data_IF_858147407852
#
_entry.id   IF_858147407852
#
_cell.length_a   1.000
_cell.length_b   1.000
_cell.length_c   1.000
_cell.angle_alpha   90.00
_cell.angle_beta   90.00
_cell.angle_gamma   90.00
#
_symmetry.space_group_name_H-M   'P 1'
#
loop_
_entity.id
_entity.type
_entity.pdbx_description
1 polymer ?
#
# COMPACT_ATOMS: atom_id res chain seq x y z
N UNK A 1 -23.02 -9.91 -17.68
CA UNK A 1 -23.16 -9.00 -18.45
C UNK A 1 -22.55 -7.77 -18.25
N UNK A 2 -21.19 -7.16 -19.28
CA UNK A 2 -20.86 -6.28 -18.77
C UNK A 2 -21.73 -5.04 -18.34
N UNK A 3 -21.99 -4.07 -17.43
CA UNK A 3 -22.63 -3.05 -16.68
C UNK A 3 -22.14 -1.85 -17.65
N UNK A 4 -23.07 -1.19 -18.51
CA UNK A 4 -23.00 -0.20 -19.31
C UNK A 4 -22.30 0.94 -18.88
N UNK A 5 -21.10 1.62 -19.14
CA UNK A 5 -20.79 3.05 -18.65
C UNK A 5 -21.96 3.91 -18.56
N UNK A 6 -21.93 5.08 -17.85
CA UNK A 6 -23.29 6.07 -17.95
C UNK A 6 -22.48 7.15 -18.81
N UNK A 7 -21.31 7.54 -18.91
CA UNK A 7 -20.19 7.91 -19.58
C UNK A 7 -19.39 7.09 -20.77
N UNK A 8 -19.74 6.66 -21.84
CA UNK A 8 -18.44 5.92 -22.24
C UNK A 8 -17.31 6.71 -22.78
N UNK A 9 -17.01 7.93 -22.46
CA UNK A 9 -16.31 8.30 -23.00
C UNK A 9 -14.78 8.15 -22.00
N UNK A 10 -15.45 8.44 -20.39
CA UNK A 10 -14.96 8.24 -19.23
C UNK A 10 -14.36 7.12 -18.72
N UNK A 11 -13.22 6.49 -17.90
CA UNK A 11 -13.04 5.34 -17.27
C UNK A 11 -13.89 4.77 -16.55
N UNK A 12 -14.48 3.30 -16.32
CA UNK A 12 -15.42 2.43 -15.35
C UNK A 12 -15.21 3.34 -13.84
N UNK A 13 -13.94 3.71 -13.70
CA UNK A 13 -13.74 4.03 -12.37
C UNK A 13 -14.05 5.30 -11.90
N UNK A 14 -13.68 6.02 -13.07
CA UNK A 14 -13.92 7.78 -12.97
C UNK A 14 -15.49 8.32 -12.04
N UNK A 15 -15.57 9.21 -10.86
CA UNK A 15 -16.71 9.29 -10.41
C UNK A 15 -17.95 10.03 -11.63
N UNK A 16 -19.01 9.53 -12.10
CA UNK A 16 -19.44 10.53 -12.69
C UNK A 16 -20.59 11.41 -11.81
N UNK A 17 -21.05 11.04 -10.72
CA UNK A 17 -22.39 12.10 -9.67
C UNK A 17 -21.13 11.98 -8.16
N UNK A 18 -21.75 13.00 -7.71
CA UNK A 18 -21.77 13.09 -5.83
C UNK A 18 -23.15 13.11 -5.67
N UNK A 19 -23.54 12.70 -4.72
CA UNK A 19 -24.38 12.46 -4.40
C UNK A 19 -24.91 14.09 -2.87
N UNK A 20 -25.39 14.01 -2.79
CA UNK A 20 -25.83 15.41 -1.56
C UNK A 20 -25.11 15.23 -0.06
N UNK A 21 -25.38 13.54 0.01
CA UNK A 21 -24.70 12.89 1.19
C UNK A 21 -23.55 12.89 1.41
N UNK A 22 -22.94 12.63 0.48
CA UNK A 22 -21.57 12.79 -0.18
C UNK A 22 -21.12 11.04 -0.69
N UNK A 23 -21.96 10.69 -0.71
CA UNK A 23 -21.68 9.50 -1.36
C UNK A 23 -21.63 9.97 -2.58
N UNK A 24 -20.97 8.86 -3.84
CA UNK A 24 -20.64 8.53 -5.22
C UNK A 24 -21.12 7.84 -5.91
N UNK A 25 -21.29 7.63 -7.23
CA UNK A 25 -21.70 6.91 -8.17
C UNK A 25 -20.28 6.96 -9.13
N UNK A 26 -19.63 5.58 -9.31
CA UNK A 26 -18.70 5.58 -10.44
C UNK A 26 -19.18 5.18 -11.84
N UNK A 27 -18.53 5.69 -13.24
CA UNK A 27 -18.77 5.93 -13.95
C UNK A 27 -19.86 4.29 -14.63
N UNK A 28 -19.28 3.26 -13.98
CA UNK A 28 -19.61 1.62 -14.19
C UNK A 28 -20.63 1.04 -12.78
N UNK A 29 -20.88 2.45 -12.65
CA UNK A 29 -22.48 2.52 -11.81
C UNK A 29 -22.41 1.89 -9.92
N UNK A 30 -20.88 1.45 -9.88
CA UNK A 30 -20.38 1.21 -8.57
C UNK A 30 -20.57 2.67 -7.73
N UNK A 31 -21.39 2.62 -6.25
CA UNK A 31 -22.03 3.21 -5.58
C UNK A 31 -20.89 3.27 -4.45
N UNK A 32 -20.28 4.28 -4.22
CA UNK A 32 -19.15 4.70 -3.48
C UNK A 32 -20.33 5.42 -1.74
N UNK A 33 -18.99 4.81 -0.69
CA UNK A 33 -20.10 5.27 0.42
C UNK A 33 -19.20 6.55 1.19
N UNK A 34 -19.45 7.48 1.21
CA UNK A 34 -18.75 9.10 1.90
C UNK A 34 -17.84 8.11 3.16
N UNK A 35 -16.44 8.78 2.79
CA UNK A 35 -15.68 8.12 4.31
C UNK A 35 -16.14 8.08 5.45
N UNK A 36 -17.01 9.54 6.25
CA UNK A 36 -17.20 9.71 7.41
C UNK A 36 -18.36 9.19 7.84
N UNK A 37 -19.18 8.01 6.58
CA UNK A 37 -20.16 6.98 7.36
C UNK A 37 -19.47 5.72 7.58
N UNK A 38 -18.52 5.44 6.97
CA UNK A 38 -17.55 4.19 6.97
C UNK A 38 -16.83 4.10 8.57
N UNK A 39 -17.05 3.14 9.47
CA UNK A 39 -16.60 2.86 11.14
C UNK A 39 -15.38 3.11 11.22
N UNK A 40 -14.35 2.75 9.92
CA UNK A 40 -12.83 2.56 10.06
C UNK A 40 -12.16 3.84 10.04
N UNK A 41 -12.79 4.51 8.74
CA UNK A 41 -12.23 5.83 8.66
C UNK A 41 -12.85 6.87 10.26
N UNK A 42 -13.90 6.33 10.54
CA UNK A 42 -14.30 7.62 12.00
C UNK A 42 -13.48 7.15 12.64
N UNK A 43 -12.95 5.80 13.00
CA UNK A 43 -11.84 5.38 14.16
C UNK A 43 -10.50 6.18 13.70
N UNK A 44 -10.08 6.06 12.57
CA UNK A 44 -8.87 6.46 12.35
C UNK A 44 -8.85 8.00 12.18
N UNK A 45 -9.97 8.54 12.08
CA UNK A 45 -9.94 10.33 12.49
C UNK A 45 -10.79 10.69 13.56
N UNK A 46 -10.79 9.80 14.41
CA UNK A 46 -11.27 10.56 15.74
C UNK A 46 -11.38 11.27 16.07
N UNK A 47 -9.73 11.90 16.04
CA UNK A 47 -9.79 13.67 16.55
C UNK A 47 -10.14 14.62 15.56
N UNK A 48 -10.50 14.03 14.30
CA UNK A 48 -10.82 15.17 13.42
C UNK A 48 -10.39 14.91 11.81
N UNK A 49 -10.72 15.36 10.85
CA UNK A 49 -10.49 15.25 9.66
C UNK A 49 -9.63 16.53 9.12
N UNK A 50 -8.29 16.23 8.43
CA UNK A 50 -6.97 16.99 7.74
C UNK A 50 -8.19 18.45 7.12
N UNK A 51 -8.60 19.52 7.17
CA UNK A 51 -9.18 20.43 6.35
C UNK A 51 -8.21 20.69 5.18
N UNK A 52 -9.01 21.62 4.45
CA UNK A 52 -8.38 22.48 3.18
C UNK A 52 -8.54 24.14 3.64
N UNK A 53 -7.25 24.71 3.36
CA UNK A 53 -7.28 26.29 4.15
C UNK A 53 -6.49 26.54 2.75
N UNK A 54 -6.74 27.44 2.03
CA UNK A 54 -6.57 28.50 1.14
C UNK A 54 -5.64 27.60 0.17
N UNK A 55 -5.79 26.95 -0.61
CA UNK A 55 -4.90 25.66 -1.57
C UNK A 55 -3.25 25.40 -0.82
N UNK A 56 -3.12 25.58 0.55
CA UNK A 56 -1.79 24.90 1.21
C UNK A 56 -2.36 23.93 1.64
N UNK A 57 -1.68 22.74 1.52
CA UNK A 57 -1.33 22.02 2.85
C UNK A 57 -1.25 22.20 4.08
N UNK A 58 -1.86 22.51 5.63
CA UNK A 58 -1.85 22.63 6.56
C UNK A 58 -1.82 21.32 7.38
N UNK A 59 -0.91 20.48 7.15
CA UNK A 59 -0.64 19.05 7.50
C UNK A 59 -0.54 19.32 9.07
N UNK A 60 -1.81 19.54 9.77
CA UNK A 60 -1.50 19.04 11.18
C UNK A 60 -0.95 18.09 11.62
N UNK A 61 0.47 18.12 12.11
CA UNK A 61 0.83 16.96 12.65
C UNK A 61 0.46 16.60 14.11
N UNK A 62 -0.26 17.58 14.69
CA UNK A 62 -0.86 17.31 16.29
C UNK A 62 -1.90 16.06 15.84
N UNK A 63 -2.90 16.71 15.34
CA UNK A 63 -4.44 15.81 15.02
C UNK A 63 -3.58 14.69 14.33
N UNK A 64 -2.94 14.39 13.44
CA UNK A 64 -1.96 13.22 12.77
C UNK A 64 -1.74 12.64 13.71
N UNK A 65 -0.83 12.99 15.34
CA UNK A 65 -0.42 12.23 15.96
C UNK A 65 -1.41 11.70 17.15
N UNK A 66 -2.59 12.32 17.56
CA UNK A 66 -3.58 11.96 17.95
C UNK A 66 -4.31 11.06 17.20
N UNK A 67 -4.29 11.02 15.85
CA UNK A 67 -5.24 10.07 15.33
C UNK A 67 -4.61 8.93 15.37
N UNK A 68 -3.29 9.10 14.90
CA UNK A 68 -1.96 7.63 15.12
C UNK A 68 -2.74 6.74 16.59
N UNK A 69 -2.22 7.82 17.61
CA UNK A 69 -2.12 6.75 18.80
C UNK A 69 -3.67 6.34 19.41
N UNK A 70 -4.72 7.02 18.36
CA UNK A 70 -6.16 5.97 18.87
C UNK A 70 -6.06 5.33 18.15
N UNK A 71 -5.38 5.08 16.89
CA UNK A 71 -5.94 3.85 15.99
C UNK A 71 -4.59 2.81 16.88
N UNK A 72 -3.41 3.09 17.26
CA UNK A 72 -2.94 2.11 17.60
C UNK A 72 -3.38 1.80 18.74
N UNK A 73 -3.36 2.26 19.31
CA UNK A 73 -3.96 1.85 20.53
C UNK A 73 -5.88 0.85 20.55
N UNK A 74 -6.40 1.21 19.30
CA UNK A 74 -7.25 0.31 19.29
C UNK A 74 -6.96 -0.77 18.39
N UNK A 75 -5.99 -0.58 17.31
CA UNK A 75 -5.35 -2.20 16.70
C UNK A 75 -4.66 -2.94 17.63
N UNK A 76 -3.67 -2.42 18.51
CA UNK A 76 -2.35 -3.36 18.82
C UNK A 76 -3.37 -3.60 20.39
N UNK A 77 -4.46 -3.41 20.85
CA UNK A 77 -4.68 -3.51 22.15
C UNK A 77 -4.32 -4.70 22.95
N UNK A 78 -4.54 -6.14 21.82
CA UNK A 78 -4.40 -7.20 22.70
C UNK A 78 -2.71 -7.75 22.23
N UNK A 79 -1.87 -7.18 22.30
CA UNK A 79 0.01 -7.04 22.23
C UNK A 79 0.05 -6.67 23.79
N UNK A 80 1.04 -7.93 23.85
CA UNK A 80 1.80 -8.13 25.58
C UNK A 80 3.07 -6.91 25.43
N UNK A 81 3.64 -6.31 26.27
CA UNK A 81 4.87 -5.58 26.18
C UNK A 81 5.69 -6.02 25.51
N UNK A 82 6.07 -7.22 25.75
CA UNK A 82 7.09 -8.04 24.62
C UNK A 82 6.93 -7.98 23.10
N UNK A 83 5.65 -8.13 23.39
CA UNK A 83 5.45 -7.98 21.61
C UNK A 83 5.07 -6.88 21.25
N UNK A 84 4.74 -5.69 21.65
CA UNK A 84 5.18 -4.01 21.58
C UNK A 84 6.66 -3.39 21.05
N UNK A 85 7.37 -4.35 22.21
CA UNK A 85 8.79 -4.25 22.22
C UNK A 85 9.45 -4.64 20.88
N UNK A 86 8.89 -5.90 20.55
CA UNK A 86 9.93 -6.62 19.32
C UNK A 86 8.77 -5.80 18.08
N UNK A 87 7.45 -5.63 18.06
CA UNK A 87 7.09 -5.08 17.09
C UNK A 87 7.51 -3.50 16.74
N UNK A 88 7.50 -3.01 17.71
CA UNK A 88 7.85 -1.16 17.59
C UNK A 88 9.58 -1.58 16.87
N UNK A 89 10.43 -2.32 17.24
CA UNK A 89 11.77 -2.75 16.86
C UNK A 89 11.92 -3.60 15.62
N UNK A 90 11.15 -3.93 14.77
CA UNK A 90 10.83 -4.57 14.12
C UNK A 90 10.02 -3.87 12.85
N UNK A 91 8.85 -2.35 13.19
CA UNK A 91 8.57 -1.37 12.21
C UNK A 91 9.31 -0.53 12.33
N UNK A 92 10.61 -0.10 13.03
CA UNK A 92 11.10 1.07 13.11
C UNK A 92 9.81 2.42 13.70
N UNK A 93 9.13 1.85 14.41
CA UNK A 93 8.32 2.47 15.60
C UNK A 93 8.59 3.00 16.77
N UNK A 94 8.45 3.80 17.58
CA UNK A 94 8.69 3.98 18.85
C UNK A 94 7.73 2.79 19.53
N UNK A 95 7.71 2.43 21.10
CA UNK A 95 7.01 1.57 21.78
C UNK A 95 6.00 2.59 22.03
N UNK A 96 6.17 3.91 22.33
CA UNK A 96 5.18 5.23 22.85
C UNK A 96 3.81 5.03 21.20
N UNK A 97 4.54 4.83 20.30
CA UNK A 97 3.16 4.74 18.69
C UNK A 97 2.86 3.72 19.04
N UNK A 98 3.02 2.29 19.44
CA UNK A 98 2.01 1.15 19.64
C UNK A 98 1.48 1.20 21.12
N UNK A 99 1.53 2.61 21.88
CA UNK A 99 0.99 2.39 23.11
C UNK A 99 1.29 1.41 24.08
N UNK A 100 0.89 2.14 25.62
CA UNK A 100 1.05 1.09 26.36
C UNK A 100 -0.05 -0.15 26.60
N UNK A 101 0.38 -1.16 27.56
CA UNK A 101 -0.60 -1.91 27.75
C UNK A 101 -1.79 -2.21 27.84
N UNK A 102 -2.75 -2.91 27.45
CA UNK A 102 -4.35 -2.60 27.76
C UNK A 102 -4.77 -2.70 29.15
N UNK A 103 -3.94 -3.65 29.88
CA UNK A 103 -4.26 -3.17 31.52
C UNK A 103 -3.71 -2.11 32.15
N UNK A 104 -3.18 -1.13 31.66
CA UNK A 104 -2.85 0.08 32.21
C UNK A 104 -4.30 0.88 32.32
N UNK A 105 -4.17 1.28 33.82
CA UNK A 105 -5.49 2.23 33.87
C UNK A 105 -5.85 3.35 33.05
N UNK A 106 -4.81 3.48 32.34
CA UNK A 106 -4.51 5.17 31.81
C UNK A 106 -4.80 4.39 30.01
N UNK A 107 -4.46 3.02 29.63
CA UNK A 107 -4.79 3.09 27.95
C UNK A 107 -6.23 2.63 28.20
N UNK A 108 -7.36 2.15 29.16
CA UNK A 108 -8.25 2.08 29.28
C UNK A 108 -9.22 3.52 29.55
N UNK A 109 -9.06 3.93 30.23
CA UNK A 109 -9.08 5.91 29.85
C UNK A 109 -9.48 6.43 28.57
N UNK A 110 -8.49 5.99 28.10
CA UNK A 110 -7.99 6.34 26.62
C UNK A 110 -8.86 5.40 25.51
N UNK A 111 -8.94 4.38 25.97
CA UNK A 111 -9.85 4.18 25.24
C UNK A 111 -11.53 4.03 25.20
N UNK A 112 -11.70 4.19 26.39
CA UNK A 112 -13.16 4.80 26.58
C UNK A 112 -13.41 6.32 25.96
N UNK A 113 -12.41 7.12 25.96
CA UNK A 113 -12.71 8.11 25.37
C UNK A 113 -12.64 8.15 24.05
N UNK A 114 -12.28 7.42 23.60
CA UNK A 114 -11.88 6.99 21.92
C UNK A 114 -13.27 6.85 21.63
N UNK A 115 -14.33 5.59 22.57
CA UNK A 115 -15.33 5.16 22.78
C UNK A 115 -16.31 6.44 22.15
N UNK A 116 -16.51 6.82 23.27
CA UNK A 116 -17.43 8.10 23.43
C UNK A 116 -17.61 9.38 22.21
N UNK A 117 -16.42 9.01 21.86
CA UNK A 117 -16.19 10.41 20.47
C UNK A 117 -16.40 9.59 19.04
N UNK A 118 -16.57 8.26 19.13
CA UNK A 118 -16.42 7.22 18.00
C UNK A 118 -18.40 7.26 18.57
N UNK A 119 -19.02 7.09 19.04
CA UNK A 119 -20.48 6.84 19.36
C UNK A 119 -21.13 8.50 18.94
N UNK A 120 -20.54 9.83 19.52
CA UNK A 120 -20.77 10.78 19.19
C UNK A 120 -20.65 10.71 17.22
N UNK A 121 -20.14 10.61 16.91
CA UNK A 121 -20.19 10.67 15.28
C UNK A 121 -21.00 9.59 14.34
N UNK A 122 -20.82 7.95 14.93
CA UNK A 122 -22.21 7.46 14.29
C UNK A 122 -23.13 6.68 14.87
N UNK A 123 -23.08 7.08 16.22
CA UNK A 123 -24.49 6.83 16.70
C UNK A 123 -23.97 6.46 18.03
N UNK A 124 -24.89 6.63 19.35
CA UNK A 124 -24.65 5.96 20.51
C UNK A 124 -24.66 4.65 20.69
N UNK A 125 -25.50 3.90 19.96
CA UNK A 125 -25.75 2.57 20.35
C UNK A 125 -24.60 2.29 19.71
N UNK A 126 -23.74 2.60 18.73
CA UNK A 126 -22.19 1.97 17.64
C UNK A 126 -21.30 1.65 18.43
N UNK A 127 -20.89 0.43 18.64
CA UNK A 127 -19.41 0.21 19.39
C UNK A 127 -18.44 0.21 18.40
N UNK A 128 -17.18 0.64 18.69
CA UNK A 128 -16.06 0.45 17.87
C UNK A 128 -15.70 -0.84 17.17
N UNK A 129 -15.46 -1.18 16.14
CA UNK A 129 -14.85 -1.90 15.22
C UNK A 129 -14.17 -3.10 16.44
N UNK A 130 -14.60 -4.17 16.19
CA UNK A 130 -13.96 -5.17 16.24
C UNK A 130 -12.14 -5.32 16.24
N UNK A 131 -11.12 -5.00 16.88
CA UNK A 131 -9.73 -5.49 16.57
C UNK A 131 -8.95 -6.33 16.15
N UNK A 132 -9.92 -7.78 16.31
CA UNK A 132 -9.86 -9.04 15.97
C UNK A 132 -10.42 -8.81 14.14
N UNK A 133 -10.90 -8.13 13.98
CA UNK A 133 -11.57 -8.21 12.29
C UNK A 133 -10.79 -6.99 11.81
N UNK A 134 -11.29 -7.94 10.39
CA UNK A 134 -10.26 -7.02 9.21
C UNK A 134 -10.34 -5.49 9.04
N UNK A 135 -9.86 -4.33 8.72
CA UNK A 135 -10.21 -2.83 8.42
C UNK A 135 -10.93 -3.24 7.21
N UNK A 136 -11.93 -2.15 7.10
CA UNK A 136 -12.84 -2.55 5.72
C UNK A 136 -13.06 -1.31 5.04
N UNK A 137 -12.50 -0.92 4.28
CA UNK A 137 -12.63 0.51 3.74
C UNK A 137 -13.38 0.58 2.21
N UNK A 138 -14.03 -0.64 1.76
CA UNK A 138 -14.16 -1.48 0.42
C UNK A 138 -15.42 -0.24 0.29
N UNK A 139 -15.36 0.17 -1.19
CA UNK A 139 -15.82 1.14 -1.74
C UNK A 139 -16.56 2.52 -0.92
N UNK A 140 -15.36 3.16 -0.13
CA UNK A 140 -15.27 4.27 -0.08
C UNK A 140 -14.73 5.15 -0.42
N UNK A 141 -15.41 6.53 -0.32
CA UNK A 141 -14.80 8.18 -1.13
C UNK A 141 -14.67 8.86 -0.17
N UNK A 142 -13.09 9.03 0.12
CA UNK A 142 -12.31 10.10 0.67
C UNK A 142 -12.27 11.17 -0.13
N UNK A 143 -12.74 11.92 0.05
CA UNK A 143 -12.59 13.52 -0.61
C UNK A 143 -11.88 14.26 -0.02
N UNK A 144 -11.42 14.18 1.62
CA UNK A 144 -10.40 14.97 2.16
C UNK A 144 -8.92 14.47 2.18
N UNK A 145 -7.98 14.69 2.18
CA UNK A 145 -6.83 14.26 2.66
C UNK A 145 -6.63 13.31 3.60
N UNK A 146 -6.18 12.00 3.50
CA UNK A 146 -6.10 11.13 4.47
C UNK A 146 -4.49 10.72 4.80
N UNK A 147 -4.45 10.79 5.84
CA UNK A 147 -3.10 10.65 6.69
C UNK A 147 -3.41 8.96 8.18
N UNK A 148 -2.44 8.06 7.17
CA UNK A 148 -2.06 6.17 8.18
C UNK A 148 -0.75 6.64 8.11
N UNK A 149 -0.08 7.53 8.36
CA UNK A 149 1.26 7.52 8.89
C UNK A 149 1.43 6.66 10.11
N UNK A 150 2.21 6.16 9.69
CA UNK A 150 2.40 5.30 11.37
C UNK A 150 1.17 4.44 11.81
N UNK A 151 0.80 4.31 11.39
CA UNK A 151 -0.40 3.53 11.63
C UNK A 151 -0.55 1.94 11.18
N UNK A 152 -0.89 0.92 12.30
CA UNK A 152 -0.18 -0.48 12.24
C UNK A 152 -1.93 -1.05 11.86
N UNK A 153 -1.90 -2.11 10.84
CA UNK A 153 -3.05 -2.57 10.80
C UNK A 153 -2.44 -4.45 10.81
N UNK A 154 -3.06 -4.48 12.17
CA UNK A 154 -2.98 -5.74 12.54
C UNK A 154 -3.29 -7.12 11.81
N UNK A 155 -4.56 -7.03 11.04
CA UNK A 155 -5.59 -7.55 10.23
C UNK A 155 -5.45 -7.36 8.74
N UNK A 156 -6.11 -7.97 7.89
CA UNK A 156 -6.03 -7.19 6.60
C UNK A 156 -7.04 -6.32 6.49
N UNK A 157 -6.35 -5.53 5.48
CA UNK A 157 -6.66 -4.08 4.72
C UNK A 157 -7.43 -4.06 3.75
N UNK A 158 -8.50 -3.45 3.53
CA UNK A 158 -9.39 -3.74 2.56
C UNK A 158 -9.62 -2.21 2.08
N UNK A 159 -9.35 -1.46 0.77
CA UNK A 159 -9.46 -0.27 0.19
C UNK A 159 -9.96 -0.71 -1.47
N UNK A 160 -10.50 -2.18 -1.51
CA UNK A 160 -11.31 -2.21 -2.42
C UNK A 160 -12.36 -1.09 -3.20
N UNK A 161 -11.56 -0.69 -4.65
CA UNK A 161 -12.92 0.12 -4.95
C UNK A 161 -12.94 1.31 -4.70
N UNK A 162 -12.01 1.88 -3.64
CA UNK A 162 -12.25 2.94 -2.59
C UNK A 162 -11.33 3.71 -3.51
N UNK A 163 -11.65 5.02 -3.20
CA UNK A 163 -11.31 6.43 -4.23
C UNK A 163 -10.87 7.27 -3.31
N UNK A 164 -9.21 7.88 -3.55
CA UNK A 164 -8.47 8.91 -2.80
C UNK A 164 -8.80 9.93 -3.52
N UNK A 165 -9.67 11.41 -3.27
CA UNK A 165 -10.02 12.28 -4.31
C UNK A 165 -8.80 13.62 -3.78
N UNK A 166 -7.71 13.13 -3.01
CA UNK A 166 -6.80 13.98 -2.15
C UNK A 166 -5.75 13.20 -1.97
N UNK A 167 -4.45 13.98 -1.46
CA UNK A 167 -3.12 13.31 -1.20
C UNK A 167 -3.81 12.56 -0.21
N UNK A 168 -3.11 10.94 -0.63
CA UNK A 168 -2.90 10.21 1.00
C UNK A 168 -1.51 9.64 1.61
N UNK A 169 -1.26 9.56 2.71
CA UNK A 169 -0.45 8.96 3.17
C UNK A 169 -0.17 7.70 3.89
N UNK A 170 0.78 7.08 3.74
CA UNK A 170 0.66 5.58 4.26
C UNK A 170 1.87 5.35 4.55
N UNK A 171 2.74 6.50 4.56
CA UNK A 171 4.21 6.93 5.32
C UNK A 171 4.50 5.99 6.45
N UNK A 172 5.68 5.34 6.79
CA UNK A 172 5.55 3.79 7.45
C UNK A 172 4.92 3.29 8.34
N UNK A 173 3.61 3.70 8.07
CA UNK A 173 2.60 2.75 7.76
C UNK A 173 3.09 1.34 8.04
N UNK A 174 2.39 0.49 8.63
CA UNK A 174 2.39 -1.64 8.66
C UNK A 174 1.14 -2.05 8.66
N UNK A 175 1.10 -2.82 7.73
CA UNK A 175 0.35 -3.83 6.79
C UNK A 175 0.60 -5.36 7.84
N UNK A 176 -0.06 -5.96 8.33
CA UNK A 176 0.66 -6.70 9.11
C UNK A 176 -0.55 -8.32 8.44
N UNK A 177 -1.43 -7.94 8.61
CA UNK A 177 -2.28 -8.79 7.11
C UNK A 177 -1.87 -8.48 5.72
N UNK A 178 -2.93 -8.97 4.71
CA UNK A 178 -2.91 -8.54 3.36
C UNK A 178 -3.21 -6.86 3.38
N UNK A 179 -3.01 -6.18 3.05
CA UNK A 179 -2.99 -4.65 1.98
C UNK A 179 -3.46 -4.63 1.09
N UNK A 180 -5.05 -4.74 0.38
CA UNK A 180 -5.84 -4.78 -0.49
C UNK A 180 -6.47 -3.59 -0.97
N UNK A 181 -5.77 -3.58 -2.42
CA UNK A 181 -6.20 -2.00 -3.35
C UNK A 181 -6.90 -2.34 -4.32
N UNK A 182 -7.60 -3.15 -4.80
CA UNK A 182 -8.08 -3.89 -6.34
C UNK A 182 -8.95 -2.83 -6.64
N UNK A 183 -9.32 -2.48 -7.78
CA UNK A 183 -9.60 -1.59 -8.64
C UNK A 183 -9.98 -0.25 -7.63
N UNK A 184 -9.08 0.58 -6.77
CA UNK A 184 -8.70 1.65 -6.11
C UNK A 184 -8.14 2.98 -6.92
N UNK A 185 -8.73 3.97 -7.34
CA UNK A 185 -8.23 5.03 -7.93
C UNK A 185 -7.41 6.39 -6.91
N UNK A 186 -6.28 6.53 -7.21
CA UNK A 186 -5.69 7.67 -6.22
C UNK A 186 -5.68 9.33 -6.99
N UNK A 187 -6.20 9.97 -6.70
CA UNK A 187 -6.03 11.18 -7.43
C UNK A 187 -5.23 12.15 -7.13
N UNK A 188 -4.52 12.31 -5.83
CA UNK A 188 -3.84 12.90 -5.00
C UNK A 188 -2.60 12.40 -5.34
N UNK A 189 -1.06 12.85 -4.49
CA UNK A 189 -0.33 11.48 -4.20
C UNK A 189 -0.09 11.18 -3.40
N UNK A 190 0.35 9.63 -3.73
CA UNK A 190 0.55 8.90 -2.75
C UNK A 190 1.42 8.22 -2.48
N UNK A 191 1.53 8.69 -0.99
CA UNK A 191 3.34 7.92 -0.56
C UNK A 191 3.19 6.83 0.57
N UNK A 192 3.63 6.08 0.27
CA UNK A 192 4.46 4.53 0.64
C UNK A 192 5.35 4.31 1.53
N UNK A 193 6.00 5.53 1.76
CA UNK A 193 7.78 5.54 1.88
C UNK A 193 7.65 4.95 3.29
N UNK A 194 8.70 4.04 3.20
CA UNK A 194 8.89 3.41 4.48
C UNK A 194 8.06 2.22 5.11
N UNK A 195 6.82 2.46 4.42
CA UNK A 195 5.47 1.07 4.83
C UNK A 195 6.40 0.09 4.77
N UNK A 196 5.79 -0.85 6.04
CA UNK A 196 5.88 -2.30 5.43
C UNK A 196 4.65 -3.48 5.50
N UNK A 197 4.67 -3.98 4.68
CA UNK A 197 3.82 -4.72 3.94
C UNK A 197 4.42 -6.41 4.18
N UNK A 198 3.98 -6.95 5.39
CA UNK A 198 4.31 -8.07 6.46
C UNK A 198 3.70 -9.34 5.33
N UNK A 199 2.77 -9.36 4.84
CA UNK A 199 1.95 -10.32 3.93
C UNK A 199 1.75 -9.72 2.75
N UNK A 200 0.87 -10.20 1.73
CA UNK A 200 0.67 -9.76 0.27
C UNK A 200 -0.12 -8.50 0.44
N UNK A 201 0.29 -7.42 -0.66
CA UNK A 201 0.32 -6.27 -0.95
C UNK A 201 -0.25 -6.44 -2.38
N UNK A 202 -1.70 -5.73 -2.57
CA UNK A 202 -1.97 -6.36 -4.04
C UNK A 202 -3.32 -4.96 -4.13
N UNK A 203 -2.21 -4.57 -5.49
CA UNK A 203 -2.41 -3.23 -5.84
C UNK A 203 -3.66 -3.11 -7.44
N UNK A 204 -4.05 -4.54 -7.92
CA UNK A 204 -4.56 -4.99 -8.84
C UNK A 204 -5.22 -4.40 -9.51
N UNK A 205 -5.33 -3.38 -10.87
CA UNK A 205 -6.21 -2.82 -11.18
C UNK A 205 -6.45 -1.54 -10.51
N UNK A 206 -5.35 -1.00 -9.94
CA UNK A 206 -5.31 0.53 -9.56
C UNK A 206 -4.93 1.27 -10.21
N UNK A 207 -5.21 2.51 -9.96
CA UNK A 207 -5.24 3.61 -11.12
C UNK A 207 -4.19 4.99 -10.21
N UNK A 208 -3.20 5.07 -10.05
CA UNK A 208 -2.66 6.22 -9.44
C UNK A 208 -2.74 7.44 -10.35
N UNK A 209 -3.35 8.45 -10.36
CA UNK A 209 -3.45 9.79 -11.10
C UNK A 209 -1.96 10.82 -11.30
N UNK A 210 -1.29 10.40 -9.93
CA UNK A 210 -0.30 11.86 -9.79
C UNK A 210 1.32 10.98 -9.22
N UNK A 211 1.79 11.53 -8.23
CA UNK A 211 3.22 11.06 -8.01
C UNK A 211 2.98 9.98 -7.12
N UNK A 212 3.35 8.62 -7.20
CA UNK A 212 3.56 7.66 -6.10
C UNK A 212 4.48 7.33 -6.01
N UNK A 213 4.98 7.28 -5.01
CA UNK A 213 6.05 6.65 -3.88
C UNK A 213 6.14 5.41 -3.20
N UNK A 214 6.76 4.37 -3.87
CA UNK A 214 7.09 3.15 -2.66
C UNK A 214 8.43 3.70 -2.11
N UNK A 215 9.19 4.04 -2.03
CA UNK A 215 10.50 4.45 -1.78
C UNK A 215 10.96 4.13 0.19
N UNK A 216 11.73 2.91 0.00
CA UNK A 216 11.92 2.71 1.27
C UNK A 216 10.86 1.69 1.73
N UNK A 217 9.96 1.25 0.96
CA UNK A 217 8.94 0.36 1.16
C UNK A 217 9.54 -1.29 1.24
N UNK A 218 8.80 -1.95 2.52
CA UNK A 218 9.39 -3.53 2.38
C UNK A 218 8.32 -4.51 2.12
N UNK A 219 8.22 -4.82 0.89
CA UNK A 219 7.29 -6.23 0.87
C UNK A 219 7.95 -7.58 1.28
N UNK A 220 7.24 -7.78 1.77
CA UNK A 220 7.70 -9.29 2.95
C UNK A 220 7.42 -10.48 2.01
N UNK A 221 6.06 -10.55 1.58
CA UNK A 221 5.82 -11.77 0.55
C UNK A 221 5.53 -11.55 -0.88
N UNK A 222 4.09 -10.95 -1.21
CA UNK A 222 3.28 -10.85 -2.84
C UNK A 222 3.53 -9.57 -2.65
N UNK A 223 3.77 -8.63 -3.43
CA UNK A 223 3.87 -7.48 -4.16
C UNK A 223 2.97 -7.09 -5.86
N UNK A 224 1.93 -7.53 -5.94
CA UNK A 224 1.01 -7.59 -7.14
C UNK A 224 0.51 -6.41 -7.53
N UNK A 225 1.32 -5.74 -8.24
CA UNK A 225 0.76 -4.51 -9.28
C UNK A 225 0.33 -5.01 -10.86
N UNK A 226 -0.42 -6.29 -11.05
CA UNK A 226 -1.17 -6.27 -12.05
C UNK A 226 -2.18 -5.71 -12.58
N UNK A 227 -1.80 -5.93 -13.87
CA UNK A 227 -2.76 -4.55 -14.40
C UNK A 227 -3.00 -3.09 -13.71
N UNK A 228 -1.73 -2.35 -12.85
CA UNK A 228 -2.23 -1.28 -12.52
C UNK A 228 -1.83 -0.10 -13.32
N UNK A 229 -2.21 0.68 -13.39
CA UNK A 229 -1.59 2.22 -13.93
C UNK A 229 -1.44 3.22 -13.32
N UNK A 230 -0.47 3.77 -13.27
CA UNK A 230 0.50 4.57 -13.01
C UNK A 230 0.55 5.70 -13.74
N UNK A 231 -0.05 7.23 -13.96
CA UNK A 231 -0.21 8.05 -15.06
C UNK A 231 1.00 9.29 -14.93
N UNK A 232 1.35 8.86 -14.04
CA UNK A 232 2.81 10.13 -13.29
C UNK A 232 3.65 9.37 -12.72
N UNK A 233 5.02 10.00 -12.33
CA UNK A 233 6.21 9.68 -11.92
C UNK A 233 6.20 8.50 -10.83
N UNK A 234 6.36 7.45 -10.66
CA UNK A 234 6.54 6.01 -9.60
C UNK A 234 7.82 6.07 -9.29
N UNK A 235 7.55 6.15 -8.12
CA UNK A 235 9.61 5.74 -7.26
C UNK A 235 9.46 4.43 -6.42
N UNK A 236 10.72 3.36 -6.55
CA UNK A 236 10.42 2.39 -5.82
C UNK A 236 11.93 2.36 -5.32
N UNK A 237 12.72 3.61 -5.33
CA UNK A 237 13.86 3.63 -4.77
C UNK A 237 14.10 3.24 -3.72
N UNK A 238 15.11 2.24 -3.28
CA UNK A 238 15.64 1.77 -2.09
C UNK A 238 14.21 0.47 -1.29
N UNK A 239 12.96 0.76 -2.55
CA UNK A 239 12.32 -0.35 -1.64
C UNK A 239 13.05 -1.78 -1.73
N UNK A 240 12.39 -2.59 -1.15
CA UNK A 240 13.03 -4.03 -0.75
C UNK A 240 11.68 -4.90 -0.80
N UNK A 241 12.15 -6.15 -2.20
CA UNK A 241 10.89 -7.32 -2.63
C UNK A 241 11.41 -8.46 -1.53
N UNK A 242 11.52 -9.00 -0.85
CA UNK A 242 12.39 -9.86 0.13
C UNK A 242 12.06 -11.27 -0.58
N UNK A 243 10.73 -12.08 -1.00
CA UNK A 243 10.40 -13.55 -1.39
C UNK A 243 10.07 -13.53 -2.70
N UNK A 244 9.02 -12.61 -3.02
CA UNK A 244 8.64 -12.76 -4.33
C UNK A 244 8.77 -11.22 -5.56
N UNK A 245 9.06 -11.70 -6.95
CA UNK A 245 9.75 -10.73 -7.77
C UNK A 245 7.93 -10.19 -7.91
N UNK A 246 8.16 -8.77 -7.77
CA UNK A 246 6.52 -7.98 -7.87
C UNK A 246 6.58 -8.26 -9.37
N UNK A 247 4.78 -8.44 -9.13
CA UNK A 247 4.28 -8.72 -10.42
C UNK A 247 4.19 -7.71 -11.18
N UNK A 248 4.12 -6.84 -12.34
CA UNK A 248 3.70 -6.45 -13.38
C UNK A 248 3.19 -6.77 -14.57
N UNK A 249 2.33 -7.93 -14.40
CA UNK A 249 1.87 -8.50 -15.98
C UNK A 249 0.65 -7.48 -16.11
N UNK A 250 0.44 -7.13 -17.75
CA UNK A 250 -0.42 -5.95 -18.26
C UNK A 250 -0.71 -4.77 -17.51
N UNK A 251 0.74 -4.39 -16.43
CA UNK A 251 0.80 -2.99 -15.91
C UNK A 251 1.10 -1.79 -17.02
N UNK A 252 0.32 -0.76 -16.79
CA UNK A 252 0.82 0.69 -17.12
C UNK A 252 2.11 1.23 -16.63
N UNK A 253 2.71 1.58 -16.70
CA UNK A 253 3.58 2.57 -16.17
C UNK A 253 4.16 3.40 -16.79
N UNK A 254 4.10 4.97 -15.95
CA UNK A 254 4.63 5.97 -16.53
C UNK A 254 5.89 6.04 -16.82
N UNK A 255 6.83 6.99 -17.71
CA UNK A 255 8.07 6.40 -18.75
C UNK A 255 8.84 6.81 -17.47
N UNK A 256 8.68 7.94 -16.11
CA UNK A 256 9.55 8.20 -15.08
C UNK A 256 9.39 7.23 -14.15
N UNK A 257 8.95 5.65 -14.15
CA UNK A 257 8.72 4.92 -13.29
C UNK A 257 10.23 4.54 -12.53
N UNK A 258 11.02 4.63 -11.73
CA UNK A 258 12.22 4.36 -11.20
C UNK A 258 12.09 3.46 -10.18
N UNK A 259 13.06 2.07 -10.63
CA UNK A 259 13.49 1.15 -9.57
C UNK A 259 14.66 0.97 -8.79
N UNK A 260 14.83 0.46 -8.07
CA UNK A 260 15.58 -0.21 -7.02
C UNK A 260 17.16 -1.17 -7.81
N UNK A 261 18.10 0.04 -7.99
CA UNK A 261 19.57 -0.79 -8.63
C UNK A 261 20.29 -0.54 -7.28
N UNK A 262 20.59 -1.80 -6.65
CA UNK A 262 21.19 -1.92 -6.05
C UNK A 262 23.02 -1.58 -5.73
N UNK A 263 23.51 -0.72 -5.58
CA UNK A 263 25.07 -0.40 -6.35
C UNK A 263 25.92 -0.99 -5.90
N UNK A 264 25.62 -1.71 -4.39
CA UNK A 264 26.70 -2.84 -4.09
C UNK A 264 26.06 -3.64 -2.47
N UNK A 265 25.93 -4.71 -2.22
CA UNK A 265 25.45 -5.51 -1.49
C UNK A 265 24.13 -4.95 -0.55
N UNK A 266 23.07 -4.66 -1.47
CA UNK A 266 21.69 -4.68 -1.01
C UNK A 266 20.77 -5.54 -1.52
N UNK A 267 20.06 -6.19 -0.66
CA UNK A 267 19.13 -7.12 -0.59
C UNK A 267 17.79 -6.88 -1.23
N UNK A 268 17.40 -5.79 -2.27
CA UNK A 268 16.56 -4.91 -2.58
C UNK A 268 15.21 -6.44 -2.89
N UNK A 269 15.98 -7.41 -3.88
CA UNK A 269 15.17 -8.07 -5.06
C UNK A 269 15.09 -9.66 -4.62
N UNK A 270 14.53 -10.35 -4.53
CA UNK A 270 14.55 -11.67 -4.12
C UNK A 270 15.88 -12.73 -4.56
N UNK A 271 16.17 -13.85 -3.70
CA UNK A 271 16.48 -14.58 -3.94
C UNK A 271 16.46 -15.66 -4.95
N UNK A 272 17.18 -15.92 -6.26
CA UNK A 272 16.60 -16.94 -7.09
C UNK A 272 16.49 -18.09 -6.42
N UNK A 273 17.20 -18.39 -5.36
CA UNK A 273 16.59 -19.94 -4.55
C UNK A 273 16.59 -19.60 -3.11
N UNK A 274 16.01 -20.52 -2.14
CA UNK A 274 15.62 -20.29 -1.09
C UNK A 274 13.88 -21.31 -0.54
N UNK A 275 14.00 -21.41 0.58
CA UNK A 275 12.89 -22.17 0.86
C UNK A 275 11.56 -21.87 1.14
N UNK A 276 11.18 -20.57 0.50
CA UNK A 276 10.38 -19.46 0.36
C UNK A 276 10.55 -18.67 -1.00
N UNK A 277 11.53 -19.09 -1.98
CA UNK A 277 11.76 -18.38 -2.86
C UNK A 277 10.87 -18.80 -3.98
N UNK A 278 10.00 -17.75 -5.27
CA UNK A 278 9.06 -18.09 -5.93
C UNK A 278 10.05 -18.85 -7.31
N UNK A 279 9.61 -19.78 -7.39
CA UNK A 279 9.94 -20.68 -8.86
C UNK A 279 10.59 -19.44 -9.91
N UNK A 280 11.96 -20.38 -10.16
CA UNK A 280 12.84 -19.25 -11.68
C UNK A 280 11.58 -19.29 -12.61
N UNK A 281 11.18 -20.11 -13.43
CA UNK A 281 10.48 -19.85 -14.42
C UNK A 281 9.76 -18.58 -14.36
N UNK A 282 8.71 -18.28 -13.13
CA UNK A 282 8.19 -17.58 -12.59
C UNK A 282 8.93 -16.11 -12.16
N UNK A 283 9.72 -16.26 -11.48
CA UNK A 283 10.63 -14.97 -11.32
C UNK A 283 11.35 -14.76 -13.07
N UNK A 284 11.75 -15.67 -13.68
CA UNK A 284 12.00 -15.32 -15.01
C UNK A 284 11.09 -14.03 -15.66
N UNK A 285 9.98 -14.64 -16.02
CA UNK A 285 8.77 -13.87 -16.05
C UNK A 285 8.00 -12.87 -16.26
N UNK A 286 8.67 -12.16 -14.67
CA UNK A 286 8.40 -11.36 -13.91
C UNK A 286 9.48 -10.30 -14.33
N UNK A 287 10.98 -10.81 -14.34
CA UNK A 287 11.62 -9.90 -14.76
C UNK A 287 12.35 -9.64 -16.33
N UNK A 288 11.50 -10.88 -17.16
CA UNK A 288 11.37 -10.10 -18.41
C UNK A 288 10.73 -8.99 -18.55
N UNK A 289 9.42 -9.15 -17.91
CA UNK A 289 8.65 -8.12 -17.81
C UNK A 289 8.68 -6.54 -17.92
N UNK A 290 9.75 -6.68 -16.55
CA UNK A 290 10.26 -5.23 -16.07
C UNK A 290 11.20 -5.01 -16.83
N UNK A 291 12.40 -5.82 -17.86
CA UNK A 291 13.01 -5.45 -18.87
C UNK A 291 12.30 -4.83 -19.85
N UNK A 292 11.42 -5.17 -20.87
CA UNK A 292 10.48 -4.81 -21.58
C UNK A 292 10.14 -3.39 -21.71
N UNK A 293 9.76 -3.29 -20.34
CA UNK A 293 9.44 -1.84 -20.17
C UNK A 293 10.82 -1.49 -19.35
N UNK A 294 11.75 -1.18 -19.24
CA UNK A 294 12.76 -0.17 -18.93
C UNK A 294 13.34 0.07 -20.33
N UNK A 295 13.74 -1.06 -21.38
CA UNK A 295 14.07 -0.93 -22.62
C UNK A 295 13.11 0.13 -23.11
N UNK A 296 11.46 -0.29 -23.49
CA UNK A 296 11.14 1.30 -23.74
C UNK A 296 11.05 2.47 -23.33
N UNK A 297 11.03 2.67 -22.06
CA UNK A 297 11.18 4.19 -21.52
C UNK A 297 12.82 4.46 -21.43
N UNK A 298 13.62 3.82 -22.58
CA UNK A 298 14.85 4.22 -22.41
C UNK A 298 15.49 4.48 -20.90
N UNK A 299 15.23 3.04 -20.28
CA UNK A 299 15.99 3.71 -18.82
C UNK A 299 17.31 2.03 -18.71
N UNK A 300 18.31 2.65 -19.57
CA UNK A 300 19.41 1.88 -19.76
C UNK A 300 19.68 0.42 -18.73
N UNK A 301 20.67 1.58 -17.56
CA UNK A 301 20.64 0.75 -15.91
C UNK A 301 19.92 -0.15 -15.72
N UNK A 302 18.60 0.03 -15.72
CA UNK A 302 17.69 -0.95 -14.80
C UNK A 302 17.39 -1.57 -16.15
N UNK A 303 17.11 -1.73 -17.39
CA UNK A 303 17.24 -2.86 -18.32
C UNK A 303 18.30 -3.94 -18.33
N UNK A 304 19.62 -3.66 -18.25
CA UNK A 304 20.67 -4.33 -17.96
C UNK A 304 20.48 -5.03 -16.65
N UNK A 305 20.24 -4.48 -15.49
CA UNK A 305 20.07 -5.16 -14.48
C UNK A 305 19.30 -5.65 -14.14
N UNK A 306 17.75 -6.08 -15.35
CA UNK A 306 16.44 -6.85 -15.19
C UNK A 306 17.33 -7.96 -16.49
N UNK A 307 17.71 -7.64 -17.01
CA UNK A 307 18.30 -8.82 -17.91
C UNK A 307 19.49 -9.50 -17.02
N UNK A 308 20.01 -8.95 -16.27
CA UNK A 308 21.39 -10.11 -15.21
C UNK A 308 20.66 -11.25 -14.92
N UNK A 309 19.26 -10.22 -14.11
CA UNK A 309 18.24 -11.25 -13.40
C UNK A 309 17.61 -12.32 -14.19
N UNK A 310 17.10 -11.62 -15.26
CA UNK A 310 16.87 -12.63 -16.37
C UNK A 310 17.44 -13.64 -16.15
N UNK A 311 19.10 -13.81 -16.76
CA UNK A 311 20.13 -14.55 -17.45
C UNK A 311 20.55 -15.61 -16.06
N UNK A 312 19.98 -15.22 -14.74
CA UNK A 312 20.46 -15.76 -13.64
C UNK A 312 19.36 -16.74 -13.67
N UNK A 313 17.81 -16.57 -14.08
CA UNK A 313 17.02 -17.45 -13.65
C UNK A 313 17.41 -18.33 -14.78
N UNK A 314 17.39 -17.88 -16.26
CA UNK A 314 18.10 -19.01 -17.45
C UNK A 314 18.82 -19.80 -16.48
N UNK A 315 20.16 -19.58 -16.41
CA UNK A 315 20.93 -20.24 -15.81
C UNK A 315 20.52 -21.47 -14.79
N UNK A 316 19.84 -21.45 -13.77
CA UNK A 316 19.02 -22.25 -12.97
C UNK A 316 18.05 -23.07 -13.87
N UNK A 317 17.67 -22.52 -14.80
CA UNK A 317 16.81 -23.63 -15.12
C UNK A 317 16.95 -24.53 -16.63
N UNK A 318 18.35 -24.19 -17.01
CA UNK A 318 19.56 -24.68 -18.51
C UNK A 318 19.56 -25.71 -17.63
N UNK A 319 19.96 -26.88 -18.86
CA UNK A 319 21.02 -27.93 -18.94
C UNK A 319 21.91 -27.67 -18.49
N UNK A 320 23.04 -28.42 -18.35
CA UNK A 320 24.47 -27.86 -17.67
C UNK A 320 25.23 -27.47 -18.88
N UNK A 321 24.94 -27.70 -19.77
CA UNK A 321 26.38 -27.27 -21.30
C UNK A 321 25.69 -25.52 -21.56
N UNK A 322 24.76 -25.38 -21.43
CA UNK A 322 24.01 -23.61 -21.60
C UNK A 322 24.59 -22.96 -20.09
N UNK A 323 24.90 -23.78 -19.08
CA UNK A 323 24.92 -22.98 -18.03
C UNK A 323 26.35 -22.24 -18.29
N UNK A 324 27.34 -22.28 -18.38
CA UNK A 324 28.09 -21.36 -19.05
C UNK A 324 28.37 -19.79 -19.43
N UNK A 325 27.53 -20.48 -20.87
CA UNK A 325 26.83 -19.32 -21.55
C UNK A 325 26.22 -18.22 -20.84
N UNK A 326 25.56 -18.88 -20.24
CA UNK A 326 24.40 -17.54 -19.49
C UNK A 326 24.90 -16.78 -18.13
N UNK A 327 25.41 -17.74 -17.57
CA UNK A 327 26.50 -17.13 -16.09
C UNK A 327 27.36 -16.10 -16.70
N UNK A 328 28.46 -16.49 -17.98
CA UNK A 328 29.08 -15.07 -18.51
C UNK A 328 28.41 -14.16 -18.70
N UNK A 329 26.95 -14.15 -19.55
CA UNK A 329 26.50 -12.70 -19.37
C UNK A 329 25.86 -12.38 -18.22
N UNK A 330 25.25 -13.22 -17.12
CA UNK A 330 24.49 -12.28 -15.97
C UNK A 330 26.02 -11.75 -15.08
N UNK A 331 27.14 -11.72 -15.31
CA UNK A 331 28.30 -11.08 -15.07
C UNK A 331 28.96 -9.97 -15.49
N UNK A 332 28.72 -9.49 -17.12
CA UNK A 332 29.46 -8.79 -18.13
C UNK A 332 28.38 -7.88 -18.97
N UNK A 333 27.10 -8.02 -18.86
CA UNK A 333 26.06 -7.28 -19.15
C UNK A 333 25.65 -6.39 -18.01
#
# INVERSE_FOLDING_TARGET
MAEKLTDPNKPAHEIVEVLEDGDAIRNDGVRLTAANKNPWYVLATIYGEHEEEDNYVTFDRGLAAKNRRAWNLWACQGLSDEEREDRAKKLGLTIADLTPHQSSQKAKAELEEITKRFQARMGADMDLPSNEGNSNFTNAIFSKYLNFEKMVFERDAFFNNAVFARDVTFTSAAFLGEAVFIYSTFFGDTHFNFSSFSSSAIFNFAVFMNFTSFGHATFSVIADFSSVTFKSTTRYSDAKFLTYVPEFHAAKLYEDTVFPIPERYTDNWPKLKGKYSMPAADQKRAYNRLRLFMNKSLQIDEEQFFHRQEMRCKTVLAKWYHKPFYWLFSWFS
#
